data_IF_525489775094
#
_entry.id   IF_525489775094
#
_cell.length_a   1.000
_cell.length_b   1.000
_cell.length_c   1.000
_cell.angle_alpha   90.00
_cell.angle_beta   90.00
_cell.angle_gamma   90.00
#
_symmetry.space_group_name_H-M   'P 1'
#
loop_
_entity.id
_entity.type
_entity.pdbx_description
1 polymer ?
#
# COMPACT_ATOMS: atom_id res chain seq x y z
N UNK A 1 0.51 2.94 16.77
CA UNK A 1 1.26 3.01 15.63
C UNK A 1 0.16 2.69 13.85
N UNK A 2 -0.62 1.62 13.84
CA UNK A 2 -1.71 1.39 13.22
C UNK A 2 -2.82 2.43 12.73
N UNK A 3 -3.25 2.80 14.06
CA UNK A 3 -4.50 4.17 13.92
C UNK A 3 -3.63 5.40 13.01
N UNK A 4 -2.42 5.63 13.32
CA UNK A 4 -1.34 6.78 12.80
C UNK A 4 -1.02 6.37 11.19
N UNK A 5 -1.19 5.11 11.19
CA UNK A 5 -0.45 4.54 9.76
C UNK A 5 -1.88 4.87 8.62
N UNK A 6 -2.95 4.54 9.43
CA UNK A 6 -4.22 4.79 8.75
C UNK A 6 -4.50 5.82 8.22
N UNK A 7 -4.31 6.84 9.57
CA UNK A 7 -4.87 8.28 9.38
C UNK A 7 -4.05 8.70 8.20
N UNK A 8 -2.70 8.26 7.84
CA UNK A 8 -1.69 9.12 6.93
C UNK A 8 -1.97 8.78 5.90
N UNK A 9 -2.53 6.98 5.34
CA UNK A 9 -3.17 7.21 4.37
C UNK A 9 -4.15 7.13 3.81
N UNK A 10 -4.87 7.39 4.33
CA UNK A 10 -6.75 7.37 4.41
C UNK A 10 -6.72 8.72 3.00
N UNK A 11 -5.75 9.98 3.53
CA UNK A 11 -5.92 10.66 2.30
C UNK A 11 -5.74 10.13 0.49
N UNK A 12 -4.54 9.60 0.56
CA UNK A 12 -4.04 9.43 -0.27
C UNK A 12 -4.73 8.22 -1.21
N UNK A 13 -5.37 6.95 -0.34
CA UNK A 13 -6.02 6.19 -1.08
C UNK A 13 -7.69 6.92 -1.32
N UNK A 14 -7.95 7.90 -0.66
CA UNK A 14 -9.22 8.55 -1.18
C UNK A 14 -9.16 9.08 -2.31
N UNK A 15 -8.37 9.90 -2.54
CA UNK A 15 -7.57 10.53 -4.12
C UNK A 15 -7.59 9.30 -5.03
N UNK A 16 -7.05 8.51 -4.86
CA UNK A 16 -7.02 6.95 -6.04
C UNK A 16 -8.12 6.47 -6.35
N UNK A 17 -9.05 6.03 -5.47
CA UNK A 17 -10.64 6.25 -5.32
C UNK A 17 -11.35 7.12 -6.18
N UNK A 18 -11.36 7.82 -5.71
CA UNK A 18 -12.04 9.02 -6.24
C UNK A 18 -11.47 9.40 -7.94
N UNK A 19 -9.93 8.70 -8.53
CA UNK A 19 -9.66 9.09 -9.74
C UNK A 19 -10.39 7.69 -10.26
N UNK A 20 -10.41 6.67 -9.81
CA UNK A 20 -10.91 5.48 -10.18
C UNK A 20 -12.51 5.62 -10.69
N UNK A 21 -13.52 6.27 -9.51
CA UNK A 21 -14.64 6.12 -9.65
C UNK A 21 -15.29 7.31 -10.59
N UNK A 22 -14.79 8.38 -11.27
CA UNK A 22 -14.98 9.02 -12.04
C UNK A 22 -14.71 8.98 -13.28
N UNK A 23 -14.27 7.21 -13.74
CA UNK A 23 -13.98 6.41 -14.60
C UNK A 23 -15.52 5.52 -14.40
N UNK A 24 -15.89 5.29 -13.76
CA UNK A 24 -17.29 4.37 -14.29
C UNK A 24 -18.57 4.94 -13.85
N UNK A 25 -19.27 4.23 -15.13
CA UNK A 25 -20.18 4.29 -15.60
C UNK A 25 -21.87 4.78 -14.53
N UNK A 26 -22.27 5.83 -14.71
CA UNK A 26 -23.49 5.73 -13.64
C UNK A 26 -24.49 4.86 -14.03
N UNK A 27 -24.84 4.60 -15.44
CA UNK A 27 -25.39 3.54 -15.96
C UNK A 27 -25.40 1.90 -15.39
N UNK A 28 -24.81 1.90 -14.73
CA UNK A 28 -24.36 0.61 -13.88
C UNK A 28 -24.99 0.85 -12.42
N UNK A 29 -25.21 2.24 -11.49
CA UNK A 29 -25.83 2.18 -10.93
C UNK A 29 -27.69 1.82 -10.89
N UNK A 30 -27.64 2.90 -11.86
CA UNK A 30 -29.49 2.96 -12.29
C UNK A 30 -29.64 1.34 -12.49
N UNK A 31 -29.14 0.53 -13.91
CA UNK A 31 -29.27 -0.72 -13.92
C UNK A 31 -29.39 -2.01 -12.54
N UNK A 32 -28.11 -1.63 -11.70
CA UNK A 32 -28.38 -2.20 -10.27
C UNK A 32 -30.15 -2.22 -9.52
N UNK A 33 -30.36 -0.48 -9.34
CA UNK A 33 -31.58 0.02 -8.64
C UNK A 33 -32.87 -0.68 -9.69
N UNK A 34 -32.62 -0.84 -10.59
CA UNK A 34 -33.65 -1.68 -11.75
C UNK A 34 -33.99 -2.92 -11.41
N UNK A 35 -32.38 -3.67 -10.81
CA UNK A 35 -32.74 -5.12 -10.07
C UNK A 35 -32.99 -5.19 -8.85
N UNK A 36 -33.16 -4.17 -8.44
CA UNK A 36 -33.92 -4.46 -6.62
C UNK A 36 -32.74 -4.37 -6.15
N UNK A 37 -31.42 -4.14 -6.25
CA UNK A 37 -30.50 -3.78 -5.30
C UNK A 37 -30.18 -3.19 -4.46
N UNK A 38 -29.84 -3.29 -2.83
CA UNK A 38 -29.72 -1.92 -2.24
C UNK A 38 -28.25 -1.36 -1.95
N UNK A 39 -28.22 0.22 -1.93
CA UNK A 39 -26.80 0.69 -1.79
C UNK A 39 -25.81 -0.30 -1.31
N UNK A 40 -25.76 -0.92 -0.48
CA UNK A 40 -24.67 -2.02 -0.13
C UNK A 40 -24.27 -2.87 -1.03
N UNK A 41 -25.34 -3.67 -1.47
CA UNK A 41 -25.42 -4.72 -2.45
C UNK A 41 -25.09 -3.96 -4.22
N UNK A 42 -24.94 -2.83 -4.34
CA UNK A 42 -24.69 -2.02 -5.26
C UNK A 42 -23.19 -1.78 -5.21
N UNK A 43 -22.78 -1.33 -4.04
CA UNK A 43 -21.63 -0.96 -4.04
C UNK A 43 -20.42 -2.62 -3.89
N UNK A 44 -21.23 -3.21 -3.15
CA UNK A 44 -20.14 -4.64 -3.17
C UNK A 44 -19.92 -5.34 -4.25
N UNK A 45 -21.37 -5.43 -5.07
CA UNK A 45 -21.03 -6.55 -6.04
C UNK A 45 -21.00 -5.92 -7.51
N UNK A 46 -21.63 -4.46 -7.78
CA UNK A 46 -21.24 -3.46 -8.81
C UNK A 46 -20.33 -2.43 -8.85
N UNK A 47 -20.38 -1.92 -8.07
CA UNK A 47 -18.93 -0.95 -7.95
C UNK A 47 -17.41 -1.31 -7.68
N UNK A 48 -17.35 -1.88 -6.74
CA UNK A 48 -16.25 -2.27 -5.88
C UNK A 48 -15.55 -3.36 -6.91
N UNK A 49 -16.26 -4.26 -7.73
CA UNK A 49 -15.89 -5.32 -8.71
C UNK A 49 -15.10 -4.43 -10.03
N UNK A 50 -15.86 -3.10 -10.60
CA UNK A 50 -15.56 -2.54 -11.76
C UNK A 50 -14.23 -1.49 -11.26
N UNK A 51 -14.15 -1.30 -10.39
CA UNK A 51 -12.48 -0.68 -10.05
C UNK A 51 -11.86 -1.68 -9.39
N UNK A 52 -11.81 -2.92 -10.21
CA UNK A 52 -10.38 -3.56 -10.21
C UNK A 52 -9.50 -3.31 -10.52
N UNK A 53 -9.17 -2.45 -11.53
CA UNK A 53 -8.16 -1.70 -11.84
C UNK A 53 -7.39 -0.85 -10.93
N UNK A 54 -8.32 -0.20 -10.31
CA UNK A 54 -8.06 0.68 -8.59
C UNK A 54 -7.43 -0.13 -7.52
N UNK A 55 -8.40 -1.43 -7.24
CA UNK A 55 -8.03 -1.97 -6.15
C UNK A 55 -7.00 -2.62 -6.11
N UNK A 56 -6.41 -2.89 -7.34
CA UNK A 56 -4.74 -3.69 -7.59
C UNK A 56 -3.94 -2.45 -7.36
N UNK A 57 -4.17 -1.36 -7.80
CA UNK A 57 -3.18 -0.19 -7.58
C UNK A 57 -2.97 0.36 -5.89
N UNK A 58 -4.48 0.54 -5.29
CA UNK A 58 -4.54 0.64 -4.11
C UNK A 58 -3.95 0.12 -3.03
N UNK A 59 -4.07 -1.39 -3.41
CA UNK A 59 -3.37 -2.84 -2.75
C UNK A 59 -1.68 -3.06 -2.56
N UNK A 60 -1.25 -2.78 -3.78
CA UNK A 60 0.14 -2.69 -4.00
C UNK A 60 0.94 -1.60 -3.15
N UNK A 61 0.13 -0.17 -3.83
CA UNK A 61 0.46 0.91 -2.89
C UNK A 61 0.80 0.54 -1.54
N UNK A 62 -0.09 0.40 -0.86
CA UNK A 62 -0.54 0.02 0.69
C UNK A 62 0.65 -0.80 0.99
N UNK A 63 0.87 -2.18 0.40
CA UNK A 63 1.89 -3.14 0.69
C UNK A 63 3.40 -2.23 0.10
N UNK A 64 3.77 -1.37 -0.82
CA UNK A 64 4.95 -0.75 -0.60
C UNK A 64 5.32 0.44 0.12
N UNK A 65 4.37 0.79 1.26
CA UNK A 65 4.10 1.99 2.07
C UNK A 65 4.81 0.87 3.09
N UNK A 66 3.81 -0.04 3.54
CA UNK A 66 4.04 -0.86 4.63
C UNK A 66 5.36 -1.93 4.90
N UNK A 67 5.70 -2.26 3.81
CA UNK A 67 7.50 -2.23 3.75
C UNK A 67 8.17 -1.27 4.17
N UNK A 68 8.01 -0.11 3.64
CA UNK A 68 8.99 0.76 4.18
C UNK A 68 8.19 1.90 5.06
N UNK A 69 7.90 1.42 6.06
CA UNK A 69 7.24 1.81 7.49
C UNK A 69 8.41 2.27 8.66
N UNK A 70 9.44 2.60 8.30
CA UNK A 70 10.93 3.11 8.93
C UNK A 70 9.89 3.95 10.11
N UNK A 71 9.93 5.33 9.21
CA UNK A 71 9.86 6.32 9.90
C UNK A 71 8.70 6.24 10.92
N UNK A 72 7.60 5.97 10.44
CA UNK A 72 6.47 6.15 11.90
C UNK A 72 6.78 5.49 12.63
N UNK A 73 7.11 3.88 12.67
CA UNK A 73 7.72 3.14 14.02
C UNK A 73 8.80 3.51 14.68
N UNK A 74 9.94 3.91 13.76
CA UNK A 74 10.82 4.64 15.13
C UNK A 74 10.65 5.90 15.58
N UNK A 75 9.41 6.71 14.94
CA UNK A 75 9.01 7.93 15.99
C UNK A 75 8.10 7.73 17.28
N UNK A 76 7.67 6.80 17.22
CA UNK A 76 6.73 6.20 17.64
C UNK A 76 7.36 5.16 19.17
N UNK A 77 7.73 4.56 18.32
CA UNK A 77 8.47 3.55 20.02
C UNK A 77 10.55 3.05 19.53
N UNK A 78 10.40 3.19 18.93
CA UNK A 78 12.15 2.51 17.52
C UNK A 78 11.98 1.30 17.35
N UNK A 79 11.06 0.38 17.36
CA UNK A 79 9.97 -1.11 16.94
C UNK A 79 10.30 -1.35 18.53
N UNK A 80 10.17 -1.15 19.83
CA UNK A 80 10.02 -1.72 20.82
C UNK A 80 8.78 -2.58 21.17
N UNK A 81 8.58 -3.36 22.13
CA UNK A 81 7.13 -3.77 22.35
C UNK A 81 6.52 -4.55 21.01
N UNK A 82 7.58 -5.52 20.78
CA UNK A 82 7.45 -6.52 19.07
C UNK A 82 7.08 -5.48 17.86
N UNK A 83 7.19 -4.48 17.79
CA UNK A 83 6.88 -3.54 16.59
C UNK A 83 8.44 -3.50 15.78
N UNK A 84 9.38 -4.40 15.93
CA UNK A 84 10.16 -4.13 14.82
C UNK A 84 10.38 -4.32 13.57
N UNK A 85 11.03 -3.48 12.83
CA UNK A 85 11.12 -3.75 11.17
C UNK A 85 12.35 -4.03 10.72
N UNK A 86 12.60 -4.56 10.04
CA UNK A 86 14.02 -4.24 9.19
C UNK A 86 14.67 -3.39 8.91
N UNK A 87 13.72 -2.01 8.71
CA UNK A 87 14.81 -1.03 8.68
C UNK A 87 14.98 -0.61 10.26
N UNK A 88 14.28 -0.74 11.27
CA UNK A 88 14.49 -0.42 12.44
C UNK A 88 15.75 -1.38 12.69
N UNK A 89 16.03 -2.64 12.58
CA UNK A 89 17.02 -3.55 12.75
C UNK A 89 18.31 -2.41 12.42
N UNK A 90 18.20 -2.14 10.79
CA UNK A 90 19.77 -1.49 10.25
C UNK A 90 19.85 -0.15 10.89
N UNK A 91 19.29 0.66 10.99
CA UNK A 91 19.29 1.85 12.33
C UNK A 91 20.20 1.26 13.34
N UNK A 92 19.41 0.47 14.44
CA UNK A 92 19.92 -0.19 15.38
C UNK A 92 21.82 -0.48 15.36
N UNK A 93 21.36 -1.43 14.41
CA UNK A 93 22.82 -2.13 13.80
C UNK A 93 23.96 -0.55 13.76
N UNK A 94 23.70 -0.22 12.50
CA UNK A 94 24.47 1.03 12.14
C UNK A 94 24.89 2.31 13.49
N UNK A 95 23.91 2.84 13.63
CA UNK A 95 23.84 4.04 14.80
C UNK A 95 24.53 3.47 16.24
N UNK A 96 23.64 2.38 16.54
CA UNK A 96 23.91 2.08 18.32
C UNK A 96 25.07 1.69 19.04
N UNK A 97 25.32 1.34 19.64
CA UNK A 97 26.31 1.68 20.51
C UNK A 97 27.51 0.88 20.20
N UNK A 98 27.44 -0.55 19.71
CA UNK A 98 28.74 -1.54 19.23
C UNK A 98 28.49 -1.20 17.88
N UNK A 99 27.77 0.02 17.09
CA UNK A 99 27.78 -0.32 15.72
C UNK A 99 28.84 -1.16 15.00
N UNK A 100 27.49 -1.82 14.65
CA UNK A 100 27.85 -3.01 13.67
C UNK A 100 27.49 -2.64 11.95
N UNK A 101 28.26 -1.77 11.21
CA UNK A 101 27.92 -1.00 9.85
C UNK A 101 27.77 -2.44 9.16
N UNK A 102 28.89 -2.97 8.73
CA UNK A 102 28.92 -4.28 7.98
C UNK A 102 27.48 -5.47 8.09
N UNK A 103 26.88 -5.49 9.21
CA UNK A 103 25.63 -6.49 9.77
C UNK A 103 24.46 -5.24 9.35
N UNK A 104 24.45 -4.28 9.86
CA UNK A 104 23.61 -3.53 9.26
C UNK A 104 23.56 -3.17 7.93
N UNK A 105 24.65 -2.85 7.35
CA UNK A 105 24.18 -3.07 5.30
C UNK A 105 24.08 -4.38 4.83
N UNK A 106 24.39 -5.32 5.46
CA UNK A 106 23.69 -6.00 4.94
C UNK A 106 22.15 -6.77 5.11
N UNK A 107 21.87 -6.38 6.43
CA UNK A 107 20.19 -6.10 6.32
C UNK A 107 19.32 -5.22 5.74
N UNK A 108 20.17 -3.89 5.32
CA UNK A 108 19.43 -2.78 4.26
C UNK A 108 19.92 -3.65 2.89
N UNK A 109 20.48 -4.32 2.33
CA UNK A 109 20.56 -5.13 1.22
C UNK A 109 19.07 -6.24 1.25
N UNK A 110 19.20 -7.04 2.15
CA UNK A 110 17.93 -7.95 2.40
C UNK A 110 16.86 -7.53 1.94
N UNK A 111 16.67 -6.35 2.78
CA UNK A 111 15.48 -5.15 2.44
C UNK A 111 15.29 -4.57 1.13
N UNK A 112 16.49 -3.99 0.67
CA UNK A 112 16.51 -3.63 -0.92
C UNK A 112 15.45 -4.67 -1.63
N UNK A 113 16.23 -5.80 -1.51
CA UNK A 113 15.82 -7.28 -2.41
C UNK A 113 13.92 -7.15 -2.50
N UNK A 114 13.64 -7.65 -1.23
CA UNK A 114 12.26 -7.53 -0.92
C UNK A 114 11.17 -6.63 -1.19
N UNK A 115 12.19 -5.26 -0.81
CA UNK A 115 11.67 -4.03 -1.84
C UNK A 115 11.63 -3.71 -3.43
N UNK A 116 12.23 -4.26 -3.84
CA UNK A 116 12.27 -4.36 -5.34
C UNK A 116 11.47 -5.62 -5.77
N UNK A 117 11.57 -7.01 -4.68
CA UNK A 117 10.87 -7.69 -5.47
C UNK A 117 9.30 -7.47 -5.39
N UNK A 118 8.74 -6.55 -4.66
CA UNK A 118 7.28 -5.67 -4.66
C UNK A 118 7.01 -4.98 -6.10
N UNK A 119 8.24 -3.86 -5.93
CA UNK A 119 8.08 -2.74 -6.44
C UNK A 119 8.34 -2.86 -8.45
N UNK A 120 9.22 -4.31 -8.65
CA UNK A 120 9.69 -4.45 -9.73
C UNK A 120 8.16 -4.88 -10.78
N UNK A 121 7.38 -6.18 -10.49
CA UNK A 121 6.40 -6.78 -10.52
C UNK A 121 5.16 -5.73 -10.95
N UNK A 122 4.94 -4.33 -9.74
CA UNK A 122 3.82 -3.83 -9.85
C UNK A 122 4.45 -2.81 -11.13
N UNK A 123 5.79 -2.38 -11.32
CA UNK A 123 6.09 -1.62 -12.35
C UNK A 123 5.75 -1.75 -13.76
N UNK A 124 6.54 -3.24 -13.77
CA UNK A 124 5.77 -4.08 -14.82
C UNK A 124 4.49 -4.40 -15.33
N UNK A 125 3.83 -4.64 -14.53
CA UNK A 125 2.50 -4.49 -14.66
C UNK A 125 1.38 -3.44 -14.80
N UNK A 126 2.20 -2.24 -14.62
CA UNK A 126 1.44 -0.79 -14.81
C UNK A 126 2.06 -0.77 -16.21
N UNK A 127 3.31 -0.30 -16.30
CA UNK A 127 3.61 -0.20 -17.95
C UNK A 127 3.32 -1.01 -19.08
N UNK A 128 2.82 -2.18 -18.53
CA UNK A 128 1.83 -3.24 -19.80
C UNK A 128 0.64 -2.58 -19.85
N UNK A 129 -0.32 -2.18 -19.03
CA UNK A 129 -1.73 -1.80 -19.06
C UNK A 129 -1.55 -0.60 -19.77
N UNK A 130 -0.65 0.08 -19.87
CA UNK A 130 -0.67 1.48 -19.99
C UNK A 130 -0.09 1.36 -21.92
N UNK A 131 0.48 0.38 -22.21
CA UNK A 131 0.94 0.21 -23.08
C UNK A 131 -0.60 -0.26 -24.15
N UNK A 132 -1.41 -1.23 -23.41
CA UNK A 132 -2.96 -1.55 -24.19
C UNK A 132 -4.04 -0.85 -24.08
N UNK A 133 -3.61 0.08 -23.34
CA UNK A 133 -5.22 1.48 -23.65
C UNK A 133 -5.08 2.66 -24.84
#
# INVERSE_FOLDING_TARGET
>A
ILVAASWRHTGYMMILYLAGLKGVDPSLREASALDGANEWQTFKNVIFPTLRPTNTVVLVVTIIEALRAFDLVFVFNKGAEGTELLSILVTNNIIGESSRIGYGSAIAVVLLVISLAVIIPYLIATFRKERQA
#
